data_IF_657290621735
#
_entry.id   IF_657290621735
#
_cell.length_a   1.000
_cell.length_b   1.000
_cell.length_c   1.000
_cell.angle_alpha   90.00
_cell.angle_beta   90.00
_cell.angle_gamma   90.00
#
_symmetry.space_group_name_H-M   'P 1'
#
loop_
_entity.id
_entity.type
_entity.pdbx_description
1 polymer ?
#
# COMPACT_ATOMS: atom_id res chain seq x y z
N UNK A 1 6.55 13.12 -12.56
CA UNK A 1 6.24 11.81 -13.13
C UNK A 1 5.39 10.97 -11.90
N UNK A 2 4.45 10.36 -12.28
CA UNK A 2 3.28 9.48 -12.14
C UNK A 2 3.21 9.84 -10.03
N UNK A 3 2.64 10.65 -9.93
CA UNK A 3 1.50 10.59 -9.36
C UNK A 3 0.21 10.26 -9.33
N UNK A 4 0.47 8.53 -9.79
CA UNK A 4 -0.43 8.06 -9.46
C UNK A 4 -1.47 8.13 -8.18
N UNK A 5 -2.70 8.78 -9.02
CA UNK A 5 -4.04 8.92 -8.25
C UNK A 5 -4.11 7.84 -6.90
N UNK A 6 -3.56 7.79 -5.82
CA UNK A 6 -3.33 7.06 -4.74
C UNK A 6 -4.61 7.06 -4.19
N UNK A 7 -5.25 5.91 -4.10
CA UNK A 7 -6.45 4.82 -3.31
C UNK A 7 -6.17 5.18 -1.78
N UNK A 8 -6.91 5.97 -1.25
CA UNK A 8 -6.89 5.93 0.28
C UNK A 8 -7.27 4.61 0.48
N UNK A 9 -6.67 3.81 1.79
CA UNK A 9 -6.85 2.87 2.41
C UNK A 9 -5.74 1.62 1.80
N UNK A 10 -5.92 2.00 0.76
CA UNK A 10 -5.63 0.81 -0.83
C UNK A 10 -3.61 0.49 -0.45
N UNK A 11 -3.76 -0.48 -0.72
CA UNK A 11 -1.92 -1.55 -0.71
C UNK A 11 -1.87 -1.22 -1.85
N UNK A 12 -0.56 -0.74 -1.90
CA UNK A 12 0.34 -0.77 -3.01
C UNK A 12 1.76 -2.01 -2.85
N UNK A 13 2.18 -2.14 -4.08
CA UNK A 13 3.74 -2.63 -4.28
C UNK A 13 4.43 -1.97 -4.54
N UNK A 14 5.95 -1.45 -3.67
CA UNK A 14 6.33 -0.64 -3.91
C UNK A 14 7.83 -0.59 -3.79
N UNK A 15 8.90 0.03 -3.93
CA UNK A 15 10.05 0.49 -3.58
C UNK A 15 10.50 1.58 -2.80
N UNK A 16 11.66 1.37 -2.17
CA UNK A 16 12.42 3.09 -1.73
C UNK A 16 13.80 1.87 -1.18
N UNK A 17 14.66 3.07 -1.92
CA UNK A 17 16.21 2.56 -1.04
C UNK A 17 16.46 3.33 0.22
N UNK A 18 15.90 3.65 0.92
CA UNK A 18 15.55 4.33 2.59
C UNK A 18 14.92 3.16 3.43
N UNK A 19 13.98 1.93 2.84
CA UNK A 19 13.32 1.35 3.88
C UNK A 19 13.37 -0.03 3.12
N UNK A 20 13.15 -1.29 4.02
CA UNK A 20 13.19 -2.62 3.25
C UNK A 20 14.56 -3.01 2.26
N UNK A 21 15.79 -2.26 2.30
CA UNK A 21 16.73 -2.65 1.73
C UNK A 21 17.00 -2.16 0.50
N UNK A 22 15.61 -1.87 -0.27
CA UNK A 22 15.45 -1.55 -2.00
C UNK A 22 14.83 -2.25 -2.34
N UNK A 23 14.54 -3.46 -1.46
CA UNK A 23 13.27 -4.79 -1.94
C UNK A 23 11.89 -4.11 -2.31
N UNK A 24 11.27 -4.84 -3.22
CA UNK A 24 9.98 -4.61 -3.03
C UNK A 24 9.22 -5.41 -2.06
N UNK A 25 8.33 -4.06 -1.43
CA UNK A 25 7.33 -4.47 -0.41
C UNK A 25 6.16 -3.95 -0.98
N UNK A 26 4.91 -4.72 0.81
CA UNK A 26 3.70 -4.01 0.18
C UNK A 26 3.80 -2.77 1.21
N UNK A 27 3.07 -1.65 1.19
CA UNK A 27 2.91 -0.59 1.57
C UNK A 27 0.99 -0.26 1.16
N UNK A 28 0.58 0.61 2.87
CA UNK A 28 -0.64 1.24 2.78
C UNK A 28 -1.02 2.40 2.51
N UNK A 29 -1.85 2.71 1.76
CA UNK A 29 -1.92 4.46 1.07
C UNK A 29 -2.79 4.75 2.78
N UNK A 30 -2.34 5.29 3.52
CA UNK A 30 -2.81 6.05 5.44
C UNK A 30 -3.33 7.10 5.64
N UNK A 31 -4.53 7.45 5.65
CA UNK A 31 -5.52 8.70 5.69
C UNK A 31 -5.36 9.15 7.17
N UNK A 32 -5.11 8.77 8.07
CA UNK A 32 -4.70 8.73 9.75
C UNK A 32 -4.45 10.09 10.06
N UNK A 33 -3.28 10.91 8.92
CA UNK A 33 -3.23 12.40 9.24
C UNK A 33 -4.34 13.31 8.60
N UNK A 34 -5.28 13.01 7.54
CA UNK A 34 -6.22 13.65 7.00
C UNK A 34 -6.79 12.93 5.92
N UNK A 35 -8.12 13.62 5.22
CA UNK A 35 -8.48 13.23 4.32
C UNK A 35 -8.33 13.28 2.83
N UNK A 36 -7.77 14.82 2.90
CA UNK A 36 -7.06 15.66 1.98
C UNK A 36 -5.60 14.74 1.20
N UNK A 37 -5.65 14.43 0.21
CA UNK A 37 -4.72 13.76 -0.23
C UNK A 37 -3.16 14.19 0.11
N UNK A 38 -2.73 15.79 0.38
CA UNK A 38 -1.88 16.34 1.30
C UNK A 38 -1.18 15.51 2.40
N UNK A 39 -2.40 14.86 3.11
CA UNK A 39 -1.62 14.52 3.91
C UNK A 39 -1.80 13.00 3.97
N UNK A 40 -1.94 12.33 3.05
CA UNK A 40 -1.38 10.69 2.95
C UNK A 40 -0.19 10.76 3.01
N UNK A 41 -0.34 9.72 3.92
CA UNK A 41 1.14 8.74 3.76
C UNK A 41 1.23 7.26 4.22
N UNK A 42 2.31 6.56 3.51
CA UNK A 42 2.38 5.05 3.52
C UNK A 42 3.01 4.57 4.64
N UNK A 43 1.79 3.67 5.58
CA UNK A 43 2.25 2.91 6.75
C UNK A 43 2.60 1.78 6.15
N UNK A 44 3.98 1.76 6.26
CA UNK A 44 5.24 0.44 6.67
C UNK A 44 4.59 -0.55 7.52
N UNK A 45 4.29 -1.99 6.13
CA UNK A 45 3.91 -3.17 7.29
C UNK A 45 4.67 -3.71 7.75
N UNK A 46 4.33 -4.06 9.08
CA UNK A 46 4.79 -4.72 10.22
C UNK A 46 5.37 -4.24 11.30
N UNK A 47 5.37 -2.55 10.71
CA UNK A 47 5.98 -1.53 11.89
C UNK A 47 4.71 -0.61 12.28
N UNK A 48 4.90 0.53 12.96
CA UNK A 48 3.79 1.32 13.21
C UNK A 48 4.40 2.83 12.56
N UNK A 49 5.20 2.20 11.71
CA UNK A 49 6.05 3.63 11.24
C UNK A 49 4.69 4.35 10.27
N UNK A 50 5.31 5.32 9.65
CA UNK A 50 4.66 5.80 8.43
C UNK A 50 5.60 6.61 7.53
N UNK A 51 5.68 6.91 6.29
CA UNK A 51 6.80 7.33 5.62
C UNK A 51 6.08 8.56 4.09
N UNK A 52 6.47 9.54 3.53
CA UNK A 52 6.02 10.07 2.45
C UNK A 52 5.70 9.35 1.42
N UNK A 53 4.92 9.57 0.91
CA UNK A 53 4.61 8.56 -0.50
C UNK A 53 6.48 9.33 -1.62
N UNK A 54 6.62 10.01 -1.85
CA UNK A 54 7.29 10.63 -2.45
C UNK A 54 9.07 10.02 -1.47
N UNK A 55 8.73 9.13 -1.29
CA UNK A 55 10.28 8.27 -0.92
C UNK A 55 9.99 6.91 -1.85
N UNK A 56 9.15 6.69 -2.07
CA UNK A 56 8.41 5.05 -2.52
C UNK A 56 8.61 5.71 -4.08
N UNK A 57 8.78 4.67 -4.95
CA UNK A 57 8.18 4.23 -6.69
C UNK A 57 7.21 3.28 -5.84
N UNK A 58 6.23 4.20 -6.33
CA UNK A 58 5.02 3.12 -6.42
C UNK A 58 4.54 2.04 -7.58
N UNK A 59 4.52 0.98 -8.16
CA UNK A 59 5.00 -0.03 -8.75
C UNK A 59 3.67 -0.44 -9.19
N UNK A 60 2.21 -0.68 -8.13
CA UNK A 60 1.18 -1.66 -8.57
C UNK A 60 0.53 -1.50 -7.55
N UNK A 61 -1.09 -1.62 -7.73
CA UNK A 61 -1.71 -1.70 -6.87
C UNK A 61 -2.37 -3.40 -6.30
N UNK A 62 -1.94 -3.79 -5.17
CA UNK A 62 -2.37 -5.20 -4.39
C UNK A 62 -3.49 -5.66 -4.92
N UNK A 63 -3.54 -6.07 -5.64
CA UNK A 63 -4.93 -7.44 -6.51
C UNK A 63 -5.23 -8.45 -4.99
N UNK A 64 -6.44 -8.02 -4.05
CA UNK A 64 -7.19 -8.56 -3.61
C UNK A 64 -7.59 -10.07 -4.25
N UNK A 65 -7.05 -10.92 -3.55
CA UNK A 65 -8.00 -12.31 -3.91
C UNK A 65 -9.27 -12.20 -4.22
N UNK A 66 -9.65 -12.85 -5.62
CA UNK A 66 -10.78 -12.79 -5.72
C UNK A 66 -11.35 -13.58 -4.86
N UNK A 67 -12.57 -13.47 -4.19
CA UNK A 67 -13.48 -14.35 -3.42
C UNK A 67 -13.62 -15.40 -3.78
N UNK A 68 -12.72 -16.24 -3.25
CA UNK A 68 -12.98 -17.93 -3.89
C UNK A 68 -14.53 -18.28 -3.49
N UNK A 69 -16.02 -18.33 -4.27
CA UNK A 69 -16.90 -19.11 -3.38
C UNK A 69 -16.75 -19.97 -2.30
N UNK A 70 -16.44 -19.93 -1.46
CA UNK A 70 -16.91 -21.11 -0.62
C UNK A 70 -17.63 -22.49 -1.32
N UNK A 71 -16.90 -23.27 -1.92
CA UNK A 71 -17.12 -24.39 -2.23
C UNK A 71 -18.07 -25.41 -0.94
N UNK A 72 -18.96 -25.26 -0.52
CA UNK A 72 -19.42 -25.80 0.33
C UNK A 72 -18.78 -27.58 0.18
N UNK A 73 -17.85 -27.79 0.75
CA UNK A 73 -17.74 -29.49 0.72
C UNK A 73 -19.35 -30.40 1.42
N UNK A 74 -20.02 -30.56 0.35
CA UNK A 74 -20.93 -31.13 0.75
C UNK A 74 -20.49 -32.78 1.93
N UNK A 75 -20.47 -32.79 2.45
CA UNK A 75 -20.28 -34.17 3.57
C UNK A 75 -21.05 -35.33 3.02
#
# INVERSE_FOLDING_TARGET
MIAASLVPDAFYWAKSSKYFDGRPTIVRVSTVFGKDSDYWTLALLGTDQHAMPADFEIIALVELPEEYPLRQAAE
#
